data_IF_029348870164
#
_entry.id   IF_029348870164
#
_cell.length_a   1.000
_cell.length_b   1.000
_cell.length_c   1.000
_cell.angle_alpha   90.00
_cell.angle_beta   90.00
_cell.angle_gamma   90.00
#
_symmetry.space_group_name_H-M   'P 1'
#
loop_
_entity.id
_entity.type
_entity.pdbx_description
1 polymer ?
#
# COMPACT_ATOMS: atom_id res chain seq x y z
N UNK A 1 3.43 -23.45 -0.29
CA UNK A 1 2.85 -22.16 -0.36
C UNK A 1 1.29 -22.32 0.95
N UNK A 2 1.38 -21.63 2.08
CA UNK A 2 0.96 -21.71 3.35
C UNK A 2 -0.56 -21.87 3.39
N UNK A 3 -0.91 -21.25 2.01
CA UNK A 3 -2.55 -21.04 2.07
C UNK A 3 -3.53 -21.95 0.82
N UNK A 4 -2.93 -23.02 0.13
CA UNK A 4 -3.33 -23.61 -0.52
C UNK A 4 -4.75 -24.54 0.28
N UNK A 5 -5.00 -25.05 1.46
CA UNK A 5 -5.63 -25.10 1.61
C UNK A 5 -7.22 -25.00 2.99
N UNK A 6 -7.52 -23.93 1.90
CA UNK A 6 -8.74 -23.44 3.05
C UNK A 6 -10.11 -23.00 1.89
N UNK A 7 -11.06 -23.37 2.28
CA UNK A 7 -11.73 -23.77 1.42
C UNK A 7 -12.80 -22.29 0.82
N UNK A 8 -12.28 -20.86 1.43
CA UNK A 8 -13.00 -20.04 1.04
C UNK A 8 -11.46 -18.73 0.45
N UNK A 9 -10.31 -20.11 0.02
CA UNK A 9 -9.39 -18.84 -0.44
C UNK A 9 -8.88 -19.57 -2.19
N UNK A 10 -8.66 -18.46 -2.82
CA UNK A 10 -8.44 -18.72 -3.92
C UNK A 10 -7.46 -18.04 -4.47
N UNK A 11 -5.83 -18.11 -4.87
CA UNK A 11 -4.60 -17.89 -5.66
C UNK A 11 -4.67 -17.88 -7.00
N UNK A 12 -4.47 -16.65 -7.30
CA UNK A 12 -4.54 -16.17 -8.78
C UNK A 12 -2.70 -16.02 -8.98
N UNK A 13 -1.65 -16.41 -8.92
CA UNK A 13 -0.37 -15.46 -9.39
C UNK A 13 -0.86 -14.41 -10.36
N UNK A 14 -0.25 -13.32 -9.98
CA UNK A 14 -0.83 -11.90 -10.77
C UNK A 14 0.51 -10.74 -10.83
N UNK A 15 1.04 -10.61 -11.69
CA UNK A 15 1.86 -9.41 -11.96
C UNK A 15 0.87 -8.16 -12.57
N UNK A 16 0.77 -7.74 -11.28
CA UNK A 16 -0.35 -6.65 -11.19
C UNK A 16 0.50 -5.27 -12.06
N UNK A 17 1.76 -5.03 -12.33
CA UNK A 17 2.38 -4.14 -13.16
C UNK A 17 2.15 -4.68 -15.06
N UNK A 18 1.40 -5.46 -15.09
CA UNK A 18 0.99 -6.26 -16.31
C UNK A 18 -0.30 -6.12 -16.90
N UNK A 19 -0.68 -5.44 -17.33
CA UNK A 19 -2.41 -4.67 -17.27
C UNK A 19 -3.10 -6.30 -18.24
N UNK A 20 -2.62 -7.13 -18.89
CA UNK A 20 -3.01 -8.40 -19.51
C UNK A 20 -3.15 -9.45 -18.57
N UNK A 21 -2.13 -9.83 -17.58
CA UNK A 21 -2.39 -10.04 -16.26
C UNK A 21 -3.28 -10.01 -15.65
N UNK A 22 -3.61 -8.46 -15.09
CA UNK A 22 -4.67 -7.71 -14.27
C UNK A 22 -6.23 -8.47 -14.78
N UNK A 23 -6.32 -8.19 -16.17
CA UNK A 23 -7.15 -8.40 -16.74
C UNK A 23 -7.73 -9.68 -16.90
N UNK A 24 -6.92 -10.78 -17.47
CA UNK A 24 -7.01 -12.19 -17.16
C UNK A 24 -7.20 -12.61 -15.98
N UNK A 25 -6.74 -12.25 -14.81
CA UNK A 25 -7.09 -12.62 -13.39
C UNK A 25 -8.83 -12.07 -12.88
N UNK A 26 -8.95 -11.17 -13.46
CA UNK A 26 -10.31 -10.70 -13.03
C UNK A 26 -11.53 -11.19 -13.90
N UNK A 27 -11.40 -11.06 -14.98
CA UNK A 27 -12.07 -12.20 -15.82
C UNK A 27 -12.25 -13.34 -15.28
N UNK A 28 -11.30 -14.13 -14.57
CA UNK A 28 -11.52 -15.48 -14.17
C UNK A 28 -11.78 -15.51 -12.69
N UNK A 29 -11.79 -14.36 -11.86
CA UNK A 29 -12.59 -14.27 -10.94
C UNK A 29 -14.05 -13.92 -10.62
N UNK A 30 -14.26 -13.16 -11.85
CA UNK A 30 -16.12 -12.98 -12.23
C UNK A 30 -16.26 -13.84 -13.03
N UNK A 31 -16.10 -14.89 -13.48
CA UNK A 31 -16.06 -15.90 -14.13
C UNK A 31 -16.83 -17.14 -13.28
N UNK A 32 -16.00 -16.94 -12.09
CA UNK A 32 -16.03 -17.92 -11.11
C UNK A 32 -16.86 -17.87 -10.20
N UNK A 33 -16.55 -16.62 -9.75
CA UNK A 33 -17.83 -16.28 -8.63
C UNK A 33 -18.87 -14.88 -9.00
N UNK A 34 -18.94 -14.73 -10.00
CA UNK A 34 -20.20 -13.48 -10.80
C UNK A 34 -19.87 -12.31 -10.49
N UNK A 35 -19.06 -11.96 -9.07
CA UNK A 35 -18.85 -10.87 -8.91
C UNK A 35 -17.80 -10.46 -7.86
N UNK A 36 -17.33 -9.23 -7.61
CA UNK A 36 -15.90 -8.97 -6.72
C UNK A 36 -16.76 -7.34 -5.92
N UNK A 37 -17.28 -7.65 -4.39
CA UNK A 37 -17.51 -6.46 -3.78
C UNK A 37 -16.19 -5.57 -3.29
N UNK A 38 -15.17 -6.42 -2.86
CA UNK A 38 -13.89 -5.86 -2.38
C UNK A 38 -13.09 -5.60 -3.20
N UNK A 39 -12.07 -4.71 -3.26
CA UNK A 39 -10.63 -4.86 -3.30
C UNK A 39 -9.37 -4.02 -2.55
N UNK A 40 -8.70 -4.96 -2.50
CA UNK A 40 -7.72 -4.29 -1.11
C UNK A 40 -6.38 -3.96 -2.11
N UNK A 41 -5.81 -2.75 -1.94
CA UNK A 41 -4.39 -2.34 -3.12
C UNK A 41 -3.38 -2.82 -1.95
N UNK A 42 -2.90 -4.00 -1.33
CA UNK A 42 -1.71 -4.17 -0.40
C UNK A 42 -0.61 -4.06 -1.09
N UNK A 43 -0.48 -4.75 -2.50
CA UNK A 43 0.68 -5.08 -3.05
C UNK A 43 1.61 -3.84 -2.92
N UNK A 44 2.93 -4.38 -3.18
CA UNK A 44 3.62 -2.93 -2.91
C UNK A 44 5.44 -3.22 -2.67
N UNK A 45 6.04 -2.55 -3.07
CA UNK A 45 7.73 -2.75 -2.80
C UNK A 45 8.38 -1.09 -1.99
N UNK A 46 9.04 -1.45 -1.63
CA UNK A 46 9.70 -0.52 -0.94
C UNK A 46 11.47 -0.61 -1.43
N UNK A 47 12.12 0.09 -2.01
CA UNK A 47 13.71 0.23 -2.08
C UNK A 47 14.32 1.73 -1.25
N UNK A 48 14.50 1.93 -0.29
CA UNK A 48 15.37 2.78 0.76
C UNK A 48 16.65 3.46 -0.08
N UNK A 49 16.21 4.46 -0.99
CA UNK A 49 17.43 5.00 -1.28
C UNK A 49 17.19 6.60 -1.69
N UNK A 50 18.34 7.23 -1.45
CA UNK A 50 18.76 8.82 -1.38
C UNK A 50 18.60 9.28 -2.89
N UNK A 51 18.36 10.80 -3.29
CA UNK A 51 17.88 11.17 -3.81
C UNK A 51 19.68 11.61 -5.17
N UNK A 52 20.69 11.30 -3.94
CA UNK A 52 21.53 11.97 -4.52
C UNK A 52 22.73 11.66 -2.93
N UNK A 53 23.46 10.47 -3.59
CA UNK A 53 24.08 9.87 -2.04
C UNK A 53 25.64 10.74 -2.34
N UNK A 54 25.74 11.38 -1.63
CA UNK A 54 27.52 12.32 -1.34
C UNK A 54 28.44 11.34 -0.69
N UNK A 55 28.06 10.17 -0.27
CA UNK A 55 28.83 9.24 0.12
C UNK A 55 29.92 8.30 -1.15
N UNK A 56 28.77 8.11 -1.73
CA UNK A 56 28.65 7.10 -2.48
C UNK A 56 27.88 7.50 -4.23
N UNK A 57 28.11 8.62 -4.80
CA UNK A 57 27.40 8.81 -5.96
C UNK A 57 27.21 7.73 -7.61
N UNK A 58 25.94 7.86 -7.35
CA UNK A 58 25.57 6.62 -8.19
C UNK A 58 26.12 5.47 -7.89
N UNK A 59 26.08 5.11 -6.90
CA UNK A 59 26.51 3.76 -5.80
C UNK A 59 24.63 3.14 -5.68
N UNK A 60 25.28 2.04 -4.88
CA UNK A 60 23.98 1.30 -4.15
C UNK A 60 22.98 1.69 -3.86
N UNK A 61 22.77 2.68 -3.21
CA UNK A 61 21.88 3.54 -2.72
C UNK A 61 21.54 4.79 -2.87
N UNK A 62 22.07 5.19 -4.17
CA UNK A 62 21.69 6.48 -4.67
C UNK A 62 20.39 5.76 -5.52
N UNK A 63 19.28 6.58 -5.99
CA UNK A 63 17.58 6.03 -6.83
C UNK A 63 18.30 6.24 -8.10
N UNK A 64 18.34 4.75 -8.14
CA UNK A 64 18.49 5.03 -9.84
C UNK A 64 17.07 4.72 -11.28
N UNK A 65 17.45 5.14 -12.08
CA UNK A 65 15.63 4.77 -13.02
C UNK A 65 15.24 3.87 -12.50
N UNK A 66 15.65 2.54 -12.67
CA UNK A 66 15.36 0.72 -12.30
C UNK A 66 14.71 0.79 -11.34
N UNK A 67 15.08 1.46 -9.82
CA UNK A 67 14.21 1.10 -8.68
C UNK A 67 12.99 2.19 -8.95
N UNK A 68 13.13 3.28 -9.52
CA UNK A 68 11.89 4.45 -9.74
C UNK A 68 10.85 3.57 -10.08
N UNK A 69 11.47 3.11 -11.47
CA UNK A 69 10.43 2.38 -12.47
C UNK A 69 9.73 1.32 -11.81
N UNK A 70 10.60 0.31 -11.11
CA UNK A 70 10.05 -0.38 -10.50
C UNK A 70 8.89 -0.20 -9.47
N UNK A 71 9.33 0.53 -8.31
CA UNK A 71 8.40 1.43 -7.26
C UNK A 71 6.89 2.07 -7.92
N UNK A 72 7.24 2.50 -9.28
CA UNK A 72 6.23 3.33 -9.88
C UNK A 72 5.42 2.22 -10.62
N UNK A 73 5.77 1.20 -11.03
CA UNK A 73 5.01 -0.05 -12.12
C UNK A 73 4.21 -0.49 -10.84
N UNK A 74 4.69 -0.85 -9.58
CA UNK A 74 4.13 -1.67 -8.63
C UNK A 74 2.91 -1.16 -8.03
N UNK A 75 3.64 0.03 -7.05
CA UNK A 75 2.67 0.78 -6.16
C UNK A 75 2.12 1.77 -6.59
N UNK A 76 1.88 2.07 -7.40
CA UNK A 76 0.93 3.25 -8.32
C UNK A 76 0.71 2.91 -9.71
N UNK A 77 1.03 2.21 -11.08
CA UNK A 77 0.56 1.70 -11.95
C UNK A 77 0.01 0.36 -11.57
N UNK A 78 0.86 -0.53 -10.96
CA UNK A 78 -0.46 -1.79 -10.16
C UNK A 78 -1.65 -1.85 -9.74
N UNK A 79 -1.81 -0.95 -8.75
CA UNK A 79 -3.10 -0.32 -8.14
C UNK A 79 -4.25 0.54 -8.96
N UNK A 80 -3.57 1.54 -9.99
CA UNK A 80 -4.07 1.79 -11.07
C UNK A 80 -4.96 0.21 -11.83
N UNK A 81 -4.62 -0.43 -12.57
CA UNK A 81 -4.64 -1.13 -13.59
C UNK A 81 -5.86 -1.91 -12.61
N UNK A 82 -5.63 -2.32 -11.59
CA UNK A 82 -6.30 -3.84 -10.44
C UNK A 82 -7.66 -2.94 -10.17
N UNK A 83 -7.70 -1.52 -9.91
CA UNK A 83 -8.86 -0.57 -9.24
C UNK A 83 -9.42 -0.38 -10.80
N UNK A 84 -9.36 -0.13 -11.69
CA UNK A 84 -9.74 0.03 -13.23
C UNK A 84 -11.24 -1.48 -13.47
N UNK A 85 -9.97 -2.41 -13.80
CA UNK A 85 -10.61 -4.00 -14.22
C UNK A 85 -11.74 -3.63 -13.19
N UNK A 86 -11.14 -3.94 -11.62
CA UNK A 86 -12.12 -4.26 -10.83
C UNK A 86 -13.09 -3.34 -10.68
N UNK A 87 -13.29 -1.70 -10.57
CA UNK A 87 -14.35 -1.05 -11.02
C UNK A 87 -15.36 -0.80 -12.17
N UNK A 88 -14.93 -1.67 -13.27
CA UNK A 88 -15.55 -2.05 -14.16
C UNK A 88 -16.93 -3.04 -13.46
N UNK A 89 -16.37 -4.16 -13.02
CA UNK A 89 -17.54 -4.75 -12.78
C UNK A 89 -18.03 -4.32 -11.40
N UNK A 90 -17.45 -3.64 -10.77
CA UNK A 90 -18.05 -2.82 -9.29
C UNK A 90 -19.16 -2.15 -10.22
N UNK A 91 -19.29 -1.25 -11.37
CA UNK A 91 -19.84 -0.45 -11.67
C UNK A 91 -21.63 -1.13 -12.50
N UNK A 92 -21.12 -2.14 -12.65
CA UNK A 92 -22.25 -2.89 -13.33
C UNK A 92 -23.17 -3.48 -12.18
N UNK A 93 -22.35 -3.50 -10.80
CA UNK A 93 -22.96 -4.16 -9.91
C UNK A 93 -23.98 -3.36 -8.65
N UNK A 94 -23.52 -1.75 -8.86
CA UNK A 94 -23.75 -0.82 -8.82
C UNK A 94 -23.76 -0.76 -6.70
N UNK A 95 -22.53 -1.74 -6.26
CA UNK A 95 -22.36 -1.71 -5.12
C UNK A 95 -20.18 -2.02 -5.23
N UNK A 96 -19.66 -1.74 -4.27
CA UNK A 96 -18.18 -2.25 -4.35
C UNK A 96 -17.40 -1.47 -2.98
N UNK A 97 -16.32 -1.80 -2.74
CA UNK A 97 -15.55 -0.88 -2.38
C UNK A 97 -13.61 -1.09 -2.14
N UNK A 98 -13.33 -0.20 -2.90
CA UNK A 98 -11.94 -0.14 -3.05
C UNK A 98 -10.94 0.49 -1.80
N UNK A 99 -9.95 -0.58 -1.26
CA UNK A 99 -9.36 0.12 -0.05
C UNK A 99 -7.53 -0.26 -0.74
N UNK A 100 -7.38 1.13 -0.28
CA UNK A 100 -5.89 2.14 -1.31
C UNK A 100 -5.13 1.92 -0.01
N UNK A 101 -3.90 0.73 0.06
CA UNK A 101 -3.05 0.77 1.27
C UNK A 101 -1.79 1.51 0.98
N UNK A 102 -2.21 3.34 1.41
CA UNK A 102 -0.80 3.67 1.63
C UNK A 102 -0.10 3.71 2.56
N UNK A 103 0.76 4.94 3.01
CA UNK A 103 1.86 4.68 4.15
C UNK A 103 1.58 6.23 5.28
N UNK A 104 1.87 6.07 6.38
CA UNK A 104 2.31 7.53 6.74
C UNK A 104 3.18 8.41 5.87
N UNK A 105 4.54 7.66 5.01
CA UNK A 105 5.33 8.17 3.83
C UNK A 105 4.82 8.96 3.09
N UNK A 106 3.71 8.55 2.72
CA UNK A 106 2.96 9.02 1.73
C UNK A 106 2.05 10.50 2.22
N UNK A 107 1.85 10.59 3.22
CA UNK A 107 1.15 12.26 3.36
C UNK A 107 2.52 12.89 4.37
N UNK A 108 3.31 12.74 4.94
CA UNK A 108 4.51 13.57 5.41
C UNK A 108 5.78 13.36 4.50
N UNK A 109 6.10 12.59 3.53
CA UNK A 109 7.38 12.73 3.08
C UNK A 109 8.25 11.27 3.67
N UNK A 110 9.71 10.72 3.59
CA UNK A 110 10.19 10.36 4.63
C UNK A 110 11.47 10.07 3.76
N UNK A 111 12.85 10.36 4.52
CA UNK A 111 14.26 10.30 4.07
C UNK A 111 14.67 9.31 3.99
N UNK A 112 15.39 9.14 2.46
CA UNK A 112 15.39 8.05 2.01
C UNK A 112 14.47 7.19 1.40
N UNK A 113 13.26 7.37 1.14
CA UNK A 113 12.14 6.61 0.81
C UNK A 113 11.64 7.77 0.01
N UNK A 114 12.05 8.77 -0.99
CA UNK A 114 11.25 9.95 -1.99
C UNK A 114 10.54 9.84 -2.78
N UNK A 115 10.87 7.99 -3.41
CA UNK A 115 10.26 7.69 -4.67
C UNK A 115 8.88 6.81 -4.10
N UNK A 116 9.52 5.81 -2.96
CA UNK A 116 8.23 5.39 -2.39
C UNK A 116 6.98 6.28 -1.95
N UNK A 117 7.74 7.46 -1.03
CA UNK A 117 6.60 8.49 -0.49
C UNK A 117 5.86 8.85 -1.71
N UNK A 118 6.66 9.22 -2.76
CA UNK A 118 5.74 9.39 -3.85
C UNK A 118 4.27 8.94 -4.61
N UNK A 119 5.01 7.22 -4.47
CA UNK A 119 3.79 6.44 -5.22
C UNK A 119 2.70 6.10 -3.93
N UNK A 120 2.87 6.44 -2.90
CA UNK A 120 1.94 6.07 -1.44
C UNK A 120 1.60 7.54 -1.24
N UNK A 121 1.74 8.79 -1.79
CA UNK A 121 0.69 9.91 -1.94
C UNK A 121 -0.12 10.23 -2.98
N UNK A 122 0.34 9.42 -4.32
CA UNK A 122 -0.08 9.21 -5.40
C UNK A 122 -1.38 8.37 -5.02
N UNK A 123 -1.69 7.24 -3.92
CA UNK A 123 -2.72 6.46 -3.62
C UNK A 123 -3.35 7.41 -2.68
N UNK A 124 -3.17 8.51 -1.97
CA UNK A 124 -4.41 9.27 -0.97
C UNK A 124 -4.85 10.33 -1.87
N UNK A 125 -4.31 10.56 -3.60
CA UNK A 125 -4.76 11.12 -4.14
C UNK A 125 -6.00 10.63 -5.32
N UNK A 126 -5.53 9.04 -6.08
CA UNK A 126 -6.25 8.03 -6.26
C UNK A 126 -8.00 8.06 -5.32
N UNK A 127 -7.79 7.87 -4.22
CA UNK A 127 -8.45 7.56 -3.27
C UNK A 127 -9.42 9.12 -3.51
N UNK A 128 -9.35 10.01 -3.64
CA UNK A 128 -9.84 11.02 -2.94
C UNK A 128 -10.77 11.47 -4.27
N UNK A 129 -10.02 11.24 -6.28
CA UNK A 129 -10.42 11.33 -7.13
C UNK A 129 -11.51 10.21 -7.22
N UNK A 130 -10.99 9.23 -7.22
CA UNK A 130 -12.03 7.87 -7.09
C UNK A 130 -13.10 7.61 -6.59
N UNK A 131 -12.83 8.33 -5.58
CA UNK A 131 -14.46 8.41 -4.20
C UNK A 131 -15.82 9.40 -4.99
N UNK A 132 -15.21 9.93 -6.14
CA UNK A 132 -15.93 11.70 -6.84
C UNK A 132 -16.31 10.89 -7.71
N UNK A 133 -15.47 10.12 -9.00
CA UNK A 133 -15.92 9.11 -9.81
C UNK A 133 -17.00 8.32 -9.62
N UNK A 134 -16.46 7.50 -8.39
CA UNK A 134 -17.67 6.50 -8.81
C UNK A 134 -18.27 6.40 -7.58
N UNK A 135 -18.45 7.06 -6.62
CA UNK A 135 -19.72 7.69 -5.90
C UNK A 135 -21.14 7.18 -6.21
N UNK A 136 -21.63 7.96 -7.47
CA UNK A 136 -22.70 7.60 -7.96
C UNK A 136 -23.29 6.60 -8.54
N UNK A 137 -22.22 5.41 -8.47
CA UNK A 137 -22.42 4.12 -9.01
C UNK A 137 -22.66 3.10 -7.66
N UNK A 138 -22.37 3.65 -6.30
CA UNK A 138 -22.54 2.86 -5.00
C UNK A 138 -21.33 2.48 -4.54
N UNK A 139 -20.05 2.95 -5.27
CA UNK A 139 -18.78 2.24 -5.20
C UNK A 139 -18.41 3.66 -3.92
N UNK A 140 -17.74 2.65 -2.62
CA UNK A 140 -16.67 3.79 -1.61
C UNK A 140 -15.18 3.39 -2.40
N UNK A 141 -14.80 5.08 -2.08
CA UNK A 141 -13.22 4.19 -2.45
C UNK A 141 -12.07 4.87 -1.26
N UNK A 142 -11.65 4.32 -0.43
CA UNK A 142 -11.09 4.69 0.78
C UNK A 142 -9.70 4.34 0.89
N UNK A 143 -8.48 4.85 1.66
CA UNK A 143 -7.42 4.23 2.08
C UNK A 143 -7.12 4.31 3.23
N UNK A 144 -6.35 3.65 3.59
CA UNK A 144 -5.26 3.35 5.34
C UNK A 144 -4.04 3.67 4.96
N UNK A 145 -2.97 4.34 5.89
CA UNK A 145 -1.95 4.37 5.58
C UNK A 145 -1.27 4.33 7.26
N UNK A 146 -0.59 3.15 7.25
CA UNK A 146 0.13 2.52 8.29
C UNK A 146 0.96 3.43 8.56
N UNK A 147 1.56 3.73 9.51
CA UNK A 147 2.98 3.68 10.16
C UNK A 147 3.94 2.55 10.66
N UNK A 148 4.84 2.55 11.42
CA UNK A 148 5.80 1.52 11.92
C UNK A 148 4.60 0.65 12.05
N UNK A 149 4.97 -0.82 11.76
CA UNK A 149 4.36 -1.87 12.20
C UNK A 149 5.32 -2.96 13.03
N UNK A 150 5.03 -4.00 13.20
CA UNK A 150 5.36 -5.41 13.25
C UNK A 150 6.16 -6.05 11.97
N UNK A 151 6.87 -6.36 11.87
CA UNK A 151 8.20 -6.67 11.56
C UNK A 151 7.55 -7.67 10.08
N UNK A 152 7.28 -7.28 8.59
CA UNK A 152 6.69 -7.72 7.61
C UNK A 152 7.71 -8.46 6.41
N UNK A 153 7.14 -8.99 5.66
CA UNK A 153 8.06 -8.99 4.49
C UNK A 153 8.90 -8.06 3.75
N UNK A 154 8.54 -6.61 3.61
CA UNK A 154 9.14 -5.77 3.35
C UNK A 154 10.56 -5.41 4.10
N UNK A 155 9.95 -5.40 5.57
CA UNK A 155 11.29 -5.13 6.33
C UNK A 155 12.76 -6.14 6.71
N UNK A 156 13.16 -6.62 5.17
CA UNK A 156 14.51 -7.39 5.36
C UNK A 156 15.37 -6.72 5.51
N UNK A 157 16.49 -7.81 6.21
CA UNK A 157 17.97 -7.05 6.49
C UNK A 157 18.74 -6.05 5.15
N UNK A 158 18.16 -6.18 4.06
CA UNK A 158 18.59 -5.53 2.78
C UNK A 158 18.01 -3.61 2.84
N UNK A 159 16.81 -4.05 3.31
CA UNK A 159 15.97 -2.89 3.38
C UNK A 159 16.40 -2.07 4.76
N UNK A 160 16.99 -2.54 5.76
CA UNK A 160 16.91 -2.16 6.99
C UNK A 160 18.41 -1.66 7.02
N UNK A 161 19.76 -2.41 6.34
CA UNK A 161 20.53 -1.69 5.81
C UNK A 161 20.23 -0.08 4.69
N UNK A 162 19.44 -0.64 3.84
CA UNK A 162 19.66 0.65 2.98
C UNK A 162 19.04 1.35 3.57
N UNK A 163 17.74 2.00 4.55
CA UNK A 163 17.24 2.86 5.38
C UNK A 163 18.32 3.22 6.15
N UNK A 164 19.27 2.62 7.06
CA UNK A 164 20.09 2.80 8.07
C UNK A 164 21.14 3.84 7.09
N UNK A 165 21.52 3.25 5.73
CA UNK A 165 22.47 4.25 5.07
C UNK A 165 21.85 5.51 5.12
N UNK A 166 21.07 5.36 4.23
CA UNK A 166 19.95 6.44 3.66
C UNK A 166 20.15 7.76 4.83
N UNK A 167 20.02 7.47 5.80
CA UNK A 167 19.71 8.37 7.28
C UNK A 167 20.68 8.33 8.46
N UNK A 168 22.38 7.99 7.96
CA UNK A 168 23.81 7.90 8.42
C UNK A 168 23.65 7.62 9.68
N UNK A 169 22.76 6.43 10.07
CA UNK A 169 22.56 5.44 11.70
C UNK A 169 23.13 3.99 11.16
N UNK A 170 23.41 3.70 12.35
CA UNK A 170 23.22 2.00 12.23
C UNK A 170 21.93 1.47 12.51
N UNK A 171 22.08 0.48 11.93
CA UNK A 171 20.91 -0.51 11.90
C UNK A 171 20.08 -0.64 13.12
N UNK A 172 20.96 -0.92 14.50
CA UNK A 172 20.88 -1.09 15.58
C UNK A 172 19.98 0.08 16.24
N UNK A 173 20.85 1.08 15.48
CA UNK A 173 20.26 2.70 16.32
C UNK A 173 18.49 2.86 15.20
N UNK A 174 18.37 2.73 13.85
CA UNK A 174 17.25 2.75 13.31
C UNK A 174 16.27 1.29 14.19
N UNK A 175 17.08 0.26 14.45
CA UNK A 175 15.85 -0.70 15.21
C UNK A 175 14.91 -0.07 16.59
N UNK A 176 15.92 0.99 17.19
CA UNK A 176 15.70 1.68 18.15
C UNK A 176 14.76 2.65 17.94
N UNK A 177 14.60 3.25 17.07
CA UNK A 177 13.87 4.09 16.66
C UNK A 177 12.53 3.31 15.95
N UNK A 178 12.25 2.00 16.21
CA UNK A 178 10.52 1.35 16.06
C UNK A 178 10.45 1.33 17.33
N UNK A 179 11.03 1.42 18.63
CA UNK A 179 10.80 1.74 19.72
C UNK A 179 10.14 2.70 20.70
N UNK A 180 9.95 2.22 21.82
CA UNK A 180 8.82 3.31 22.51
C UNK A 180 9.26 5.00 22.61
N UNK A 181 10.36 5.29 22.01
CA UNK A 181 10.97 6.49 21.82
C UNK A 181 10.07 7.74 20.90
N UNK A 182 9.66 7.07 19.46
CA UNK A 182 9.53 7.66 18.33
C UNK A 182 7.85 7.08 18.27
N UNK A 183 6.98 6.22 18.97
CA UNK A 183 5.94 6.36 18.82
C UNK A 183 5.14 6.43 19.99
N UNK A 184 3.81 7.81 20.05
CA UNK A 184 3.08 7.91 21.45
C UNK A 184 2.36 6.88 21.87
N UNK A 185 2.15 5.92 21.25
CA UNK A 185 1.50 4.87 21.88
C UNK A 185 2.54 3.68 22.28
N UNK A 186 4.15 4.23 22.10
CA UNK A 186 4.65 3.58 23.01
C UNK A 186 4.90 2.19 22.55
N UNK A 187 4.61 1.65 21.07
CA UNK A 187 5.35 0.52 20.45
C UNK A 187 4.43 0.58 19.18
N UNK A 188 5.00 0.06 18.19
CA UNK A 188 4.67 -0.94 16.52
C UNK A 188 3.45 -1.27 16.77
N UNK A 189 2.85 -0.72 15.81
CA UNK A 189 1.64 -1.17 15.16
C UNK A 189 1.57 -2.62 14.81
N UNK A 190 0.33 -3.66 15.39
CA UNK A 190 -0.11 -4.97 14.93
C UNK A 190 -0.49 -4.87 13.43
N UNK A 191 -0.42 -6.07 12.68
CA UNK A 191 -0.71 -6.18 11.18
C UNK A 191 -2.02 -6.57 11.23
N UNK A 192 -2.61 -7.27 12.40
CA UNK A 192 -4.05 -7.22 12.76
C UNK A 192 -4.78 -5.65 13.16
N UNK A 193 -4.29 -4.83 13.73
CA UNK A 193 -4.75 -3.12 13.99
C UNK A 193 -5.12 -2.83 12.75
N UNK A 194 -4.02 -3.16 11.59
CA UNK A 194 -4.80 -2.52 10.23
C UNK A 194 -5.84 -3.27 9.60
N UNK A 195 -5.50 -4.68 9.78
CA UNK A 195 -6.53 -6.05 9.20
C UNK A 195 -7.86 -5.19 9.68
N UNK A 196 -8.06 -5.39 10.83
CA UNK A 196 -9.68 -5.39 11.42
C UNK A 196 -9.79 -3.65 10.87
N UNK A 197 -9.53 -3.03 11.02
CA UNK A 197 -9.96 -1.57 10.57
C UNK A 197 -9.98 -1.89 8.60
N UNK A 198 -8.96 -2.34 8.10
CA UNK A 198 -9.42 -2.68 6.41
C UNK A 198 -10.86 -3.48 6.35
N UNK A 199 -11.26 -4.87 7.31
CA UNK A 199 -12.55 -5.19 7.47
C UNK A 199 -13.36 -4.49 7.92
N UNK A 200 -13.02 -3.49 8.64
CA UNK A 200 -14.17 -2.56 9.06
C UNK A 200 -14.67 -1.29 7.94
N UNK A 201 -13.55 -0.92 6.87
CA UNK A 201 -14.11 -0.04 5.79
C UNK A 201 -14.69 -1.24 4.73
N UNK A 202 -14.33 -2.11 4.51
CA UNK A 202 -15.31 -2.86 3.86
C UNK A 202 -16.53 -3.48 3.97
N UNK A 203 -16.89 -3.26 4.96
CA UNK A 203 -18.28 -3.55 5.46
C UNK A 203 -19.07 -2.43 5.25
N UNK A 204 -20.57 -3.08 5.51
CA UNK A 204 -21.73 -1.61 5.90
C UNK A 204 -21.43 -1.02 6.74
N UNK A 205 -21.34 -1.32 8.03
CA UNK A 205 -20.58 -0.58 8.65
C UNK A 205 -19.89 1.15 8.96
N UNK A 206 -19.03 0.74 7.80
CA UNK A 206 -18.29 2.11 6.94
C UNK A 206 -19.18 3.27 5.95
N UNK A 207 -20.39 2.62 5.24
CA UNK A 207 -21.42 2.91 4.28
C UNK A 207 -21.43 4.35 3.44
N UNK A 208 -20.91 5.45 5.19
CA UNK A 208 -21.04 6.32 4.36
C UNK A 208 -19.02 7.51 4.59
N UNK A 209 -18.73 6.19 4.61
CA UNK A 209 -17.06 6.78 4.91
C UNK A 209 -16.40 6.68 3.47
N UNK A 210 -16.02 7.43 2.36
CA UNK A 210 -15.23 7.35 1.50
C UNK A 210 -14.52 8.80 1.15
N UNK A 211 -13.22 8.65 0.04
CA UNK A 211 -12.50 10.10 -0.84
C UNK A 211 -11.79 10.37 0.68
N UNK A 212 -12.00 9.37 1.86
CA UNK A 212 -10.82 9.60 3.15
C UNK A 212 -9.44 8.43 3.01
N UNK A 213 -8.40 9.31 3.53
CA UNK A 213 -7.41 8.24 3.82
C UNK A 213 -7.00 8.37 5.45
N UNK A 214 -6.92 6.89 6.30
CA UNK A 214 -7.12 7.33 7.67
C UNK A 214 -5.37 6.93 8.14
N UNK A 215 -5.06 7.67 8.61
CA UNK A 215 -3.49 7.09 9.24
C UNK A 215 -3.45 6.31 10.74
N UNK A 216 -2.75 5.39 10.38
CA UNK A 216 -2.85 4.20 11.56
C UNK A 216 -1.40 4.15 12.17
N UNK A 217 -0.62 5.38 12.39
CA UNK A 217 0.44 5.44 12.50
C UNK A 217 0.81 5.37 14.43
N UNK A 218 -0.13 5.37 15.08
CA UNK A 218 0.06 5.07 17.03
C UNK A 218 0.67 7.01 17.20
N UNK A 219 0.11 7.57 16.85
CA UNK A 219 0.28 9.54 17.08
C UNK A 219 1.27 9.48 16.50
N UNK A 220 2.36 8.79 15.50
CA UNK A 220 3.85 9.88 14.91
C UNK A 220 3.57 10.57 14.15
N UNK A 221 2.41 10.33 13.49
CA UNK A 221 2.47 11.24 12.18
C UNK A 221 1.24 11.80 12.33
N UNK A 222 1.04 13.13 12.06
CA UNK A 222 -0.38 14.80 11.73
C UNK A 222 -0.39 13.52 10.34
N UNK A 223 -2.01 13.43 10.40
CA UNK A 223 -2.81 13.26 9.29
C UNK A 223 -3.05 14.40 8.24
#
# INVERSE_FOLDING_TARGET
>A
DKHQDRDNYNFWPTDISSASEVNKTVDSIIQRFGRIDGLVNNAGVNFPRLLVDEKAPSGRYELNEAAFEKMVNINQKGVFLMSQAVARQMVKQRSGVIVNVSSESGLEGSEGQSCYAATKAALNSFTRSWSKELGKHGIRVVGVAPGILEKTGLRTPEYEEALAWTRNITVEQLREGYSKNAIPVGRSGRLSEVADFVCYLLSERASYITGVTTNIAGGKTRG
#
